data_IF_981604114350
#
_entry.id   IF_981604114350
#
_cell.length_a   1.000
_cell.length_b   1.000
_cell.length_c   1.000
_cell.angle_alpha   90.00
_cell.angle_beta   90.00
_cell.angle_gamma   90.00
#
_symmetry.space_group_name_H-M   'P 1'
#
loop_
_entity.id
_entity.type
_entity.pdbx_description
1 polymer ?
#
# COMPACT_ATOMS: atom_id res chain seq x y z
N UNK A 1 61.24 -16.73 -26.35
CA UNK A 1 61.04 -17.11 -24.97
C UNK A 1 59.69 -15.80 -25.05
N UNK A 2 58.49 -15.93 -25.27
CA UNK A 2 57.16 -15.35 -25.06
C UNK A 2 56.07 -15.74 -24.40
N UNK A 3 56.83 -14.47 -23.14
CA UNK A 3 55.50 -14.51 -21.84
C UNK A 3 54.15 -14.09 -21.73
N UNK A 4 53.38 -14.99 -21.88
CA UNK A 4 51.96 -14.82 -21.97
C UNK A 4 51.28 -13.83 -20.25
N UNK A 5 51.63 -12.87 -20.02
CA UNK A 5 50.01 -12.48 -19.17
C UNK A 5 49.00 -12.78 -19.18
N UNK A 6 48.70 -13.68 -18.32
CA UNK A 6 46.67 -14.01 -18.60
C UNK A 6 46.02 -12.63 -17.35
N UNK A 7 45.93 -11.54 -17.59
CA UNK A 7 45.42 -11.03 -16.71
C UNK A 7 43.72 -11.45 -16.48
N UNK A 8 43.91 -11.90 -15.41
CA UNK A 8 42.67 -12.27 -14.34
C UNK A 8 41.61 -11.54 -14.52
N UNK A 9 40.47 -11.35 -15.20
CA UNK A 9 39.09 -10.27 -14.80
C UNK A 9 38.48 -10.86 -13.86
N UNK A 10 38.34 -10.84 -12.61
CA UNK A 10 37.63 -10.65 -11.68
C UNK A 10 36.24 -9.99 -11.30
N UNK A 11 35.13 -10.53 -11.84
CA UNK A 11 34.25 -9.91 -11.72
C UNK A 11 33.47 -9.73 -10.31
N UNK A 12 33.52 -9.19 -9.63
CA UNK A 12 33.39 -8.50 -8.58
C UNK A 12 31.69 -8.95 -8.61
N UNK A 13 31.01 -9.86 -7.63
CA UNK A 13 29.44 -10.40 -7.97
C UNK A 13 28.93 -9.32 -6.46
N UNK A 14 28.20 -8.01 -7.01
CA UNK A 14 27.53 -7.19 -6.37
C UNK A 14 26.47 -7.96 -5.77
N UNK A 15 26.27 -8.70 -4.72
CA UNK A 15 25.15 -8.92 -3.91
C UNK A 15 24.32 -7.89 -3.48
N UNK A 16 23.00 -8.15 -3.88
CA UNK A 16 22.15 -6.99 -3.66
C UNK A 16 21.64 -7.64 -2.42
N UNK A 17 21.31 -6.50 -1.22
CA UNK A 17 20.80 -6.89 -0.21
C UNK A 17 19.50 -7.04 -0.01
N UNK A 18 18.45 -8.00 0.49
CA UNK A 18 17.06 -7.79 0.44
C UNK A 18 16.94 -6.54 1.33
N UNK A 19 15.91 -6.03 0.18
CA UNK A 19 15.08 -5.12 0.62
C UNK A 19 14.47 -5.31 2.42
N UNK A 20 15.01 -4.66 2.90
CA UNK A 20 14.16 -4.73 4.36
C UNK A 20 13.10 -4.54 4.65
N UNK A 21 12.27 -5.37 5.06
CA UNK A 21 10.74 -5.08 5.58
C UNK A 21 10.61 -4.25 6.32
N UNK A 22 9.18 -4.20 6.54
CA UNK A 22 9.11 -2.61 7.38
C UNK A 22 9.21 -3.31 9.24
N UNK A 23 9.94 -2.69 10.15
CA UNK A 23 10.05 -2.98 11.85
C UNK A 23 8.72 -3.43 12.04
N UNK A 24 8.97 -4.16 13.40
CA UNK A 24 7.78 -4.45 14.20
C UNK A 24 7.65 -3.39 14.61
N UNK A 25 8.24 -2.39 14.95
CA UNK A 25 7.94 -0.68 15.59
C UNK A 25 6.86 -0.01 14.52
N UNK A 26 7.60 0.05 13.14
CA UNK A 26 6.63 0.35 12.29
C UNK A 26 5.14 -0.03 11.91
N UNK A 27 5.20 -1.68 11.82
CA UNK A 27 3.56 -2.03 11.81
C UNK A 27 2.92 -1.65 13.29
N UNK A 28 3.73 -1.67 14.11
CA UNK A 28 2.69 -1.54 15.44
C UNK A 28 2.22 0.19 15.44
N UNK A 29 2.74 0.95 15.00
CA UNK A 29 2.67 2.11 14.54
C UNK A 29 1.54 2.22 13.65
N UNK A 30 1.71 1.38 12.95
CA UNK A 30 0.93 1.92 11.68
C UNK A 30 -0.77 1.15 11.72
N UNK A 31 -0.90 -0.13 11.99
CA UNK A 31 -1.64 -0.73 12.96
C UNK A 31 -2.56 -0.03 14.23
N UNK A 32 -1.66 1.03 15.07
CA UNK A 32 -2.40 2.24 15.89
C UNK A 32 -2.90 2.82 14.93
N UNK A 33 -2.37 3.25 13.86
CA UNK A 33 -3.15 4.41 12.41
C UNK A 33 -4.68 3.93 12.36
N UNK A 34 -4.31 2.78 11.23
CA UNK A 34 -5.62 2.03 11.11
C UNK A 34 -6.79 2.03 12.23
N UNK A 35 -6.31 1.50 13.59
CA UNK A 35 -7.69 1.34 14.68
C UNK A 35 -8.31 2.80 14.64
N UNK A 36 -6.84 3.64 14.94
CA UNK A 36 -7.96 5.08 15.39
C UNK A 36 -8.61 5.69 13.64
N UNK A 37 -7.87 5.95 12.68
CA UNK A 37 -8.72 6.30 11.26
C UNK A 37 -9.30 5.32 10.78
N UNK A 38 -8.97 4.43 10.44
CA UNK A 38 -9.66 3.35 9.09
C UNK A 38 -10.73 2.46 9.56
N UNK A 39 -10.38 1.87 10.73
CA UNK A 39 -11.16 0.70 11.41
C UNK A 39 -13.08 1.26 11.75
N UNK A 40 -13.14 2.49 11.91
CA UNK A 40 -14.63 2.79 12.24
C UNK A 40 -15.59 2.45 11.01
N UNK A 41 -14.70 2.34 9.68
CA UNK A 41 -15.30 2.76 8.41
C UNK A 41 -15.01 1.39 7.49
N UNK A 42 -13.69 0.72 8.10
CA UNK A 42 -13.38 -0.26 6.86
C UNK A 42 -12.85 -1.39 7.78
N UNK A 43 -12.56 -2.52 7.04
CA UNK A 43 -12.06 -4.14 8.21
C UNK A 43 -10.98 -4.64 7.12
N UNK A 44 -10.35 -5.32 7.54
CA UNK A 44 -9.21 -6.51 6.64
C UNK A 44 -9.24 -7.65 6.79
N UNK A 45 -10.74 -8.13 7.38
CA UNK A 45 -10.75 -9.75 6.94
C UNK A 45 -12.02 -9.67 5.87
N UNK A 46 -11.85 -10.93 4.92
CA UNK A 46 -12.24 -10.81 4.21
C UNK A 46 -13.70 -11.08 3.99
N UNK A 47 -14.72 -10.20 2.89
CA UNK A 47 -16.15 -10.35 2.91
C UNK A 47 -16.86 -9.42 4.27
N UNK A 48 -15.79 -9.09 4.79
CA UNK A 48 -16.12 -7.74 5.95
C UNK A 48 -16.27 -6.58 5.42
N UNK A 49 -17.70 -6.37 4.91
CA UNK A 49 -18.05 -5.07 4.75
C UNK A 49 -18.42 -4.01 5.77
N UNK A 50 -18.19 -2.53 5.32
CA UNK A 50 -18.83 -1.74 6.83
C UNK A 50 -19.16 -0.71 6.01
N UNK A 51 -19.09 0.34 6.28
CA UNK A 51 -19.77 2.11 5.89
C UNK A 51 -18.64 2.10 4.52
N UNK A 52 -17.60 1.28 4.44
CA UNK A 52 -16.59 1.20 3.50
C UNK A 52 -16.28 -0.20 3.29
N UNK A 53 -15.64 -0.53 2.23
CA UNK A 53 -15.50 -1.95 1.37
C UNK A 53 -14.33 -2.68 2.56
N UNK A 54 -14.11 -3.77 2.32
CA UNK A 54 -12.89 -4.22 3.46
C UNK A 54 -11.69 -4.17 2.18
N UNK A 55 -10.72 -4.21 3.19
CA UNK A 55 -9.21 -3.63 2.82
C UNK A 55 -8.35 -4.62 2.51
N UNK A 56 -9.24 -5.99 2.97
CA UNK A 56 -8.66 -7.10 2.68
C UNK A 56 -8.25 -7.76 1.18
N UNK A 57 -7.32 -8.25 0.65
CA UNK A 57 -6.79 -8.39 -1.06
C UNK A 57 -6.83 -6.95 -1.59
N UNK A 58 -6.30 -5.94 -0.72
CA UNK A 58 -6.79 -4.41 -1.74
C UNK A 58 -5.26 -4.31 -2.59
N UNK A 59 -3.95 -4.47 -2.27
CA UNK A 59 -3.09 -4.53 -3.08
C UNK A 59 -3.31 -4.73 -4.56
N UNK A 60 -3.18 -4.44 -5.60
CA UNK A 60 -3.71 -5.04 -6.75
C UNK A 60 -4.62 -5.04 -7.56
N UNK A 61 -6.08 -4.68 -6.21
CA UNK A 61 -7.36 -4.46 -7.12
C UNK A 61 -7.58 -3.00 -7.89
N UNK A 62 -8.25 -2.91 -9.05
CA UNK A 62 -8.77 -1.92 -9.01
C UNK A 62 -9.90 -0.61 -8.14
N UNK A 63 -9.72 0.27 -8.17
CA UNK A 63 -10.93 0.81 -7.46
C UNK A 63 -12.06 0.76 -7.77
N UNK A 64 -13.10 0.40 -6.77
CA UNK A 64 -14.27 0.09 -7.25
C UNK A 64 -14.92 -0.66 -7.66
N UNK A 65 -13.93 -2.04 -7.85
CA UNK A 65 -13.94 -2.96 -8.47
C UNK A 65 -14.42 -4.71 -7.55
N UNK A 66 -14.42 -4.56 -6.72
CA UNK A 66 -14.29 -5.05 -5.44
C UNK A 66 -16.34 -5.25 -5.35
N UNK A 67 -16.47 -6.58 -5.32
CA UNK A 67 -18.17 -7.53 -5.36
C UNK A 67 -18.80 -7.24 -3.94
N UNK A 68 -20.33 -6.68 -4.23
CA UNK A 68 -20.72 -6.70 -2.55
C UNK A 68 -20.60 -5.52 -1.61
N UNK A 69 -19.70 -4.64 -2.87
CA UNK A 69 -20.10 -3.35 -2.21
C UNK A 69 -20.01 -2.03 -2.70
N UNK A 70 -21.57 -1.01 -2.72
CA UNK A 70 -21.80 -0.41 -3.59
C UNK A 70 -21.01 1.42 -3.27
N UNK A 71 -20.05 1.00 -4.57
CA UNK A 71 -18.90 2.45 -4.47
C UNK A 71 -19.84 3.57 -5.18
N UNK A 72 -19.11 4.44 -4.95
CA UNK A 72 -18.94 6.11 -5.60
C UNK A 72 -18.88 5.75 -7.70
N UNK A 73 -19.79 6.65 -7.87
CA UNK A 73 -18.83 6.67 -9.38
C UNK A 73 -18.09 6.92 -9.78
N UNK A 74 -17.42 8.16 -8.42
CA UNK A 74 -16.02 8.16 -8.79
C UNK A 74 -15.19 7.32 -8.25
N UNK A 75 -15.46 6.42 -7.58
CA UNK A 75 -14.34 5.29 -7.30
C UNK A 75 -14.50 4.41 -8.57
N UNK A 76 -15.69 4.03 -9.09
CA UNK A 76 -15.61 3.27 -9.83
C UNK A 76 -14.88 3.80 -11.47
N UNK A 77 -15.47 4.78 -11.77
CA UNK A 77 -14.28 5.11 -12.86
C UNK A 77 -12.97 5.81 -13.08
N UNK A 78 -13.05 6.30 -11.65
CA UNK A 78 -11.01 6.47 -11.46
C UNK A 78 -10.27 5.55 -12.04
N UNK A 79 -10.52 4.54 -11.88
CA UNK A 79 -9.54 3.26 -13.04
C UNK A 79 -7.91 3.03 -12.30
N UNK A 80 -8.32 3.44 -10.85
CA UNK A 80 -6.99 3.40 -9.83
C UNK A 80 -6.57 1.98 -9.48
N UNK A 81 -5.17 1.72 -9.80
CA UNK A 81 -4.71 0.04 -9.24
C UNK A 81 -4.22 0.76 -8.27
N UNK A 82 -4.41 -0.06 -6.61
CA UNK A 82 -4.09 0.29 -5.28
C UNK A 82 -2.65 -0.37 -5.20
N UNK A 83 -1.79 0.13 -5.30
CA UNK A 83 -0.27 0.22 -5.01
C UNK A 83 -0.22 0.45 -3.32
N UNK A 84 1.26 -0.07 -3.07
CA UNK A 84 1.61 1.20 -1.89
C UNK A 84 1.28 2.96 -2.22
N UNK A 85 2.27 3.26 -3.78
CA UNK A 85 2.90 4.56 -3.81
C UNK A 85 1.09 5.13 -4.46
N UNK A 86 0.26 4.37 -5.01
CA UNK A 86 -1.29 5.14 -5.38
C UNK A 86 -1.95 5.58 -3.86
N UNK A 87 -1.81 4.43 -2.85
CA UNK A 87 -2.32 4.41 -1.49
C UNK A 87 -1.78 5.61 -1.09
N UNK A 88 -0.54 5.80 -1.17
CA UNK A 88 0.14 6.85 -0.11
C UNK A 88 -0.50 8.19 -0.64
N UNK A 89 -0.66 8.76 -2.03
CA UNK A 89 -1.37 9.55 -2.43
C UNK A 89 -2.58 10.22 -2.06
N UNK A 90 -3.41 8.80 -2.43
CA UNK A 90 -4.51 8.96 -2.34
C UNK A 90 -4.89 9.43 -0.75
N UNK A 91 -4.23 8.70 0.13
CA UNK A 91 -4.03 8.92 1.72
C UNK A 91 -3.82 10.12 2.07
N UNK A 92 -3.09 10.94 1.46
CA UNK A 92 -2.62 12.21 1.30
C UNK A 92 -3.68 13.30 1.11
N UNK A 93 -4.07 13.31 0.09
CA UNK A 93 -4.95 13.86 0.10
C UNK A 93 -6.05 13.08 -1.33
N UNK A 94 -7.34 12.15 -0.79
CA UNK A 94 -8.23 11.72 -0.93
C UNK A 94 -8.97 12.28 -2.38
N UNK A 95 -9.56 13.29 -2.53
CA UNK A 95 -9.98 14.49 -3.66
C UNK A 95 -9.29 14.63 -4.93
N UNK A 96 -7.77 14.57 -4.28
CA UNK A 96 -7.05 15.06 -5.36
C UNK A 96 -6.41 13.58 -6.72
N UNK A 97 -6.77 12.42 -5.89
CA UNK A 97 -6.42 10.87 -6.71
C UNK A 97 -8.21 10.63 -7.35
N UNK A 98 -8.87 10.71 -6.22
CA UNK A 98 -10.50 10.44 -6.79
C UNK A 98 -11.13 11.66 -6.49
N UNK A 99 -11.89 12.58 -7.81
CA UNK A 99 -12.60 13.58 -7.35
C UNK A 99 -13.89 13.45 -7.40
N UNK A 100 -14.71 13.54 -6.05
CA UNK A 100 -15.50 12.96 -6.13
C UNK A 100 -16.12 11.51 -5.16
N UNK A 101 -14.85 11.33 -4.17
CA UNK A 101 -14.90 9.74 -3.62
C UNK A 101 -15.78 10.15 -2.60
N UNK A 102 -16.33 9.30 -2.13
CA UNK A 102 -17.17 9.95 -0.77
C UNK A 102 -16.78 9.06 0.37
N UNK A 103 -15.47 9.02 0.32
CA UNK A 103 -14.53 8.79 1.42
C UNK A 103 -14.48 10.13 2.49
N UNK A 104 -14.95 10.24 4.02
CA UNK A 104 -14.60 11.32 4.16
C UNK A 104 -13.43 11.30 5.27
N UNK A 105 -12.22 11.86 4.33
CA UNK A 105 -11.29 11.60 5.14
C UNK A 105 -9.92 12.94 5.31
N UNK A 106 -9.61 13.31 5.75
CA UNK A 106 -8.94 14.67 5.93
C UNK A 106 -7.03 14.37 5.20
N UNK A 107 -7.02 13.26 5.31
CA UNK A 107 -5.39 12.84 4.87
C UNK A 107 -4.71 12.77 6.25
N UNK A 108 -3.74 12.02 5.93
CA UNK A 108 -2.56 11.76 6.92
C UNK A 108 -1.58 12.20 7.05
N UNK A 109 -0.25 12.53 7.94
CA UNK A 109 1.07 13.30 8.29
C UNK A 109 1.77 11.70 7.17
N UNK A 110 2.92 11.89 6.79
CA UNK A 110 3.74 11.18 5.92
C UNK A 110 4.38 9.80 6.87
N UNK A 111 4.79 10.28 8.15
CA UNK A 111 5.08 9.25 8.53
C UNK A 111 4.00 7.99 8.98
N UNK A 112 2.66 8.88 9.21
CA UNK A 112 1.21 7.71 9.29
C UNK A 112 0.94 6.99 8.12
N UNK A 113 0.78 7.37 7.24
CA UNK A 113 0.85 7.03 5.72
C UNK A 113 1.58 5.55 5.61
N UNK A 114 2.99 5.95 5.70
CA UNK A 114 4.10 4.99 5.96
C UNK A 114 3.70 3.65 6.54
N UNK A 115 3.58 4.18 7.89
CA UNK A 115 3.24 3.07 9.14
C UNK A 115 2.03 2.34 8.70
N UNK A 116 1.08 3.06 8.37
CA UNK A 116 -0.44 2.03 7.77
C UNK A 116 -0.50 1.35 6.69
N UNK A 117 0.50 1.79 5.40
CA UNK A 117 0.47 1.28 4.33
C UNK A 117 1.26 -0.10 4.71
N UNK A 118 2.46 0.07 5.17
CA UNK A 118 3.22 -0.89 5.55
C UNK A 118 2.32 -2.23 6.43
N UNK A 119 1.78 -1.61 7.25
CA UNK A 119 0.53 -2.54 8.02
C UNK A 119 -0.36 -3.54 7.36
N UNK A 120 -1.00 -2.60 6.37
CA UNK A 120 -2.00 -3.12 5.15
C UNK A 120 -1.01 -4.27 4.81
N UNK A 121 -0.10 -3.96 3.93
CA UNK A 121 0.65 -4.91 3.76
C UNK A 121 0.57 -6.35 3.63
N UNK A 122 0.44 -6.61 5.61
CA UNK A 122 0.53 -7.56 5.73
C UNK A 122 -0.39 -7.91 6.21
N UNK A 123 -1.82 -7.36 7.33
CA UNK A 123 -2.75 -7.94 7.20
C UNK A 123 -3.68 -7.71 6.87
N UNK A 124 -3.76 -6.72 5.39
CA UNK A 124 -4.63 -7.07 4.36
C UNK A 124 -4.59 -8.19 2.87
N UNK A 125 -3.65 -9.39 3.43
CA UNK A 125 -3.29 -10.54 2.70
C UNK A 125 -4.59 -11.28 2.26
#
# INVERSE_FOLDING_TARGET
MLLKLLAGLTAAVVAAAPAAGASDRELAAGERVFRSQCMGCHSVEPERNRAGPTLHGLFGRISGTLEGFDYSEAMRTAAVEWTPETLDAFLERPEAVVPGTKMVFWGLRPNDRRGVIAYLEVAAQ
#
